data_IF_800516948766
#
_entry.id   IF_800516948766
#
_cell.length_a   1.000
_cell.length_b   1.000
_cell.length_c   1.000
_cell.angle_alpha   90.00
_cell.angle_beta   90.00
_cell.angle_gamma   90.00
#
_symmetry.space_group_name_H-M   'P 1'
#
loop_
_entity.id
_entity.type
_entity.pdbx_description
1 polymer ?
#
# COMPACT_ATOMS: atom_id res chain seq x y z
N UNK A 1 26.71 9.15 15.14
CA UNK A 1 26.67 8.81 13.46
C UNK A 1 26.27 10.13 12.41
N UNK A 2 26.79 10.66 11.53
CA UNK A 2 26.50 11.53 10.87
C UNK A 2 25.44 11.22 9.88
N UNK A 3 24.17 11.92 10.32
CA UNK A 3 23.10 11.43 9.35
C UNK A 3 23.42 11.29 8.02
N UNK A 4 22.58 10.46 7.27
CA UNK A 4 23.20 10.11 5.56
C UNK A 4 22.07 11.46 4.88
N UNK A 5 22.86 12.78 4.51
CA UNK A 5 21.92 13.39 3.71
C UNK A 5 21.66 12.92 2.15
N UNK A 6 20.79 12.51 1.79
CA UNK A 6 20.10 12.09 0.18
C UNK A 6 20.30 13.79 -0.78
N UNK A 7 20.79 12.68 -1.59
CA UNK A 7 20.93 13.98 -3.10
C UNK A 7 19.80 14.32 -3.44
N UNK A 8 19.85 15.59 -3.81
CA UNK A 8 18.38 16.12 -4.11
C UNK A 8 18.17 15.68 -5.49
N UNK A 9 16.91 15.38 -5.82
CA UNK A 9 15.86 14.72 -6.31
C UNK A 9 16.39 15.26 -8.29
N UNK A 10 17.02 14.42 -9.22
CA UNK A 10 17.87 14.86 -10.09
C UNK A 10 16.99 15.31 -11.58
N UNK A 11 15.81 16.08 -11.22
CA UNK A 11 14.62 16.33 -11.81
C UNK A 11 15.30 17.31 -13.29
N UNK A 12 16.41 18.41 -13.03
CA UNK A 12 17.12 18.68 -14.28
C UNK A 12 17.78 17.91 -15.27
N UNK A 13 18.03 16.56 -14.76
CA UNK A 13 19.31 16.29 -15.54
C UNK A 13 18.52 14.65 -15.90
N UNK A 14 17.13 14.55 -15.94
CA UNK A 14 16.62 13.12 -16.52
C UNK A 14 16.30 13.39 -17.68
N UNK A 15 16.87 12.50 -18.82
CA UNK A 15 16.46 12.59 -20.28
C UNK A 15 14.78 12.26 -20.47
N UNK A 16 14.12 13.15 -20.40
CA UNK A 16 12.77 12.85 -20.61
C UNK A 16 12.67 12.51 -22.40
N UNK A 17 13.01 12.49 -23.06
CA UNK A 17 12.96 12.49 -24.20
C UNK A 17 13.18 10.81 -24.55
N UNK A 18 14.03 10.10 -24.16
CA UNK A 18 14.25 9.08 -24.00
C UNK A 18 13.32 8.15 -23.87
N UNK A 19 12.78 8.57 -22.49
CA UNK A 19 11.67 8.15 -21.68
C UNK A 19 10.15 8.14 -22.57
N UNK A 20 10.05 9.16 -23.10
CA UNK A 20 8.48 8.90 -23.85
C UNK A 20 7.79 7.81 -24.65
N UNK A 21 8.87 6.93 -25.13
CA UNK A 21 8.46 5.36 -25.41
C UNK A 21 7.94 4.67 -24.20
N UNK A 22 8.76 4.62 -23.33
CA UNK A 22 7.74 4.10 -22.31
C UNK A 22 6.90 4.44 -21.06
N UNK A 23 6.57 5.78 -21.17
CA UNK A 23 5.66 6.94 -20.52
C UNK A 23 4.68 6.19 -21.49
N UNK A 24 4.76 6.50 -22.85
CA UNK A 24 3.34 5.98 -23.61
C UNK A 24 3.09 4.70 -23.45
N UNK A 25 3.45 3.91 -23.84
CA UNK A 25 3.35 2.37 -23.35
C UNK A 25 2.67 2.13 -21.59
N UNK A 26 3.06 2.73 -20.67
CA UNK A 26 2.42 2.83 -19.30
C UNK A 26 1.36 3.40 -19.06
N UNK A 27 1.35 4.71 -19.46
CA UNK A 27 0.19 5.51 -20.01
C UNK A 27 -0.97 4.69 -20.35
N UNK A 28 -0.97 3.91 -21.82
CA UNK A 28 -1.85 3.04 -22.61
C UNK A 28 -2.26 1.87 -21.68
N UNK A 29 -1.04 1.17 -21.08
CA UNK A 29 -1.53 0.50 -20.15
C UNK A 29 -2.61 0.25 -19.15
N UNK A 30 -2.88 1.82 -18.38
CA UNK A 30 -2.92 2.26 -16.93
C UNK A 30 -4.36 2.98 -17.26
N UNK A 31 -4.42 3.68 -18.73
CA UNK A 31 -5.84 4.23 -19.52
C UNK A 31 -6.86 2.73 -19.96
N UNK A 32 -5.98 1.88 -20.43
CA UNK A 32 -6.62 0.40 -20.84
C UNK A 32 -7.28 -0.22 -19.46
N UNK A 33 -6.79 -0.22 -18.54
CA UNK A 33 -7.30 -0.72 -17.20
C UNK A 33 -8.32 0.42 -16.58
N UNK A 34 -8.36 1.57 -16.70
CA UNK A 34 -9.24 2.23 -16.27
C UNK A 34 -10.31 2.38 -17.20
N UNK A 35 -10.36 2.40 -17.94
CA UNK A 35 -11.62 1.83 -19.19
C UNK A 35 -12.76 1.07 -19.14
N UNK A 36 -11.93 -0.63 -18.63
CA UNK A 36 -12.42 -1.58 -18.20
C UNK A 36 -13.03 -1.37 -16.97
N UNK A 37 -12.34 -1.01 -16.07
CA UNK A 37 -13.12 -0.85 -14.53
C UNK A 37 -14.84 0.23 -14.70
N UNK A 38 -14.12 1.16 -15.38
CA UNK A 38 -15.47 2.40 -15.68
C UNK A 38 -16.79 1.63 -15.93
N UNK A 39 -16.61 0.31 -17.02
CA UNK A 39 -17.66 -0.81 -17.49
C UNK A 39 -18.45 -1.31 -16.50
N UNK A 40 -17.42 -1.50 -15.28
CA UNK A 40 -18.42 -2.24 -14.13
C UNK A 40 -19.41 -1.61 -13.30
N UNK A 41 -20.13 -2.34 -12.70
CA UNK A 41 -21.64 -1.92 -12.23
C UNK A 41 -20.86 -1.27 -10.72
N UNK A 42 -20.11 -2.00 -10.21
CA UNK A 42 -19.92 -2.31 -8.60
C UNK A 42 -18.41 -3.12 -8.76
N UNK A 43 -17.67 -1.86 -8.92
CA UNK A 43 -15.92 -2.13 -9.38
C UNK A 43 -14.96 -2.52 -8.02
N UNK A 44 -15.55 -1.88 -7.04
CA UNK A 44 -14.62 -2.39 -5.43
C UNK A 44 -15.11 -3.60 -5.21
N UNK A 45 -16.00 -4.99 -5.90
CA UNK A 45 -16.37 -5.96 -5.40
C UNK A 45 -15.26 -6.78 -5.97
N UNK A 46 -14.91 -6.57 -7.28
CA UNK A 46 -13.52 -7.01 -7.99
C UNK A 46 -12.21 -6.92 -7.77
N UNK A 47 -12.42 -5.69 -7.24
CA UNK A 47 -11.12 -4.89 -7.24
C UNK A 47 -10.45 -5.67 -5.73
N UNK A 48 -11.79 -5.53 -4.70
CA UNK A 48 -11.45 -5.97 -3.35
C UNK A 48 -10.38 -6.89 -2.95
N UNK A 49 -10.66 -8.30 -4.01
CA UNK A 49 -9.44 -9.17 -3.97
C UNK A 49 -7.70 -9.06 -4.52
N UNK A 50 -7.98 -8.18 -5.23
CA UNK A 50 -6.44 -7.42 -5.87
C UNK A 50 -6.24 -6.78 -4.93
N UNK A 51 -6.89 -5.88 -4.60
CA UNK A 51 -6.57 -5.24 -3.33
C UNK A 51 -5.87 -5.99 -2.43
N UNK A 52 -6.24 -7.17 -1.97
CA UNK A 52 -5.63 -8.01 -0.64
C UNK A 52 -4.26 -8.67 -1.14
N UNK A 53 -4.55 -9.29 -2.41
CA UNK A 53 -3.55 -9.98 -3.54
C UNK A 53 -2.53 -8.43 -3.09
N UNK A 54 -2.03 -7.41 -3.57
CA UNK A 54 -1.43 -6.49 -3.95
C UNK A 54 -0.46 -6.04 -1.91
N UNK A 55 -2.14 -6.05 -1.17
CA UNK A 55 -0.88 -5.82 0.36
C UNK A 55 -0.21 -7.23 1.06
N UNK A 56 -1.10 -8.55 0.49
CA UNK A 56 -0.04 -9.83 0.56
C UNK A 56 1.19 -9.82 -0.22
N UNK A 57 1.40 -9.54 -1.43
CA UNK A 57 2.56 -9.16 -2.14
C UNK A 57 3.82 -8.16 -1.90
N UNK A 58 3.40 -6.99 -1.52
CA UNK A 58 3.51 -6.03 -1.02
C UNK A 58 4.15 -6.03 0.53
N UNK A 59 4.01 -7.10 1.47
CA UNK A 59 3.95 -7.02 2.56
C UNK A 59 5.06 -8.24 2.75
N UNK A 60 5.01 -8.99 1.92
CA UNK A 60 5.86 -10.23 1.47
C UNK A 60 7.36 -9.71 1.56
N UNK A 61 7.74 -8.57 0.58
CA UNK A 61 8.99 -7.72 0.48
C UNK A 61 9.60 -7.93 1.90
N UNK A 62 8.48 -7.14 3.34
CA UNK A 62 9.03 -6.64 4.24
C UNK A 62 9.13 -8.09 5.50
N UNK A 63 9.04 -9.13 5.22
CA UNK A 63 9.01 -10.86 5.69
C UNK A 63 8.17 -11.36 5.95
N UNK A 64 6.85 -11.08 5.75
CA UNK A 64 5.21 -11.23 6.22
C UNK A 64 5.35 -12.54 5.58
N UNK A 65 4.62 -14.00 6.16
CA UNK A 65 4.70 -15.08 5.64
C UNK A 65 3.34 -15.29 5.55
N UNK A 66 2.53 -14.92 4.86
CA UNK A 66 0.92 -15.65 5.04
C UNK A 66 0.55 -15.51 3.36
N UNK A 67 -0.65 -16.41 2.98
CA UNK A 67 -1.21 -16.46 1.81
C UNK A 67 -1.79 -15.15 1.62
N UNK A 68 -2.57 -15.96 0.59
CA UNK A 68 -4.11 -14.84 0.15
C UNK A 68 -5.20 -15.66 0.83
N UNK A 69 -5.19 -16.59 0.71
CA UNK A 69 -6.48 -17.51 1.49
C UNK A 69 -6.09 -17.66 3.15
N UNK A 70 -5.17 -17.83 3.41
CA UNK A 70 -5.18 -17.48 5.16
C UNK A 70 -5.91 -15.95 5.27
N UNK A 71 -5.95 -14.88 4.94
CA UNK A 71 -5.73 -13.92 5.06
C UNK A 71 -7.31 -13.60 4.79
N UNK A 72 -8.03 -14.00 3.63
CA UNK A 72 -9.38 -14.30 3.74
C UNK A 72 -9.78 -15.47 4.51
N UNK A 73 -9.46 -15.96 5.38
CA UNK A 73 -10.00 -16.77 5.89
C UNK A 73 -10.21 -16.10 7.20
N UNK A 74 -8.93 -15.57 7.66
CA UNK A 74 -8.55 -14.71 9.25
C UNK A 74 -9.81 -13.19 9.18
N UNK A 75 -10.12 -12.74 7.51
CA UNK A 75 -11.62 -12.16 7.78
C UNK A 75 -12.66 -12.36 7.74
N UNK A 76 -12.88 -13.38 7.65
CA UNK A 76 -14.25 -14.46 7.73
C UNK A 76 -14.37 -15.13 8.79
N UNK A 77 -13.31 -15.03 9.87
CA UNK A 77 -13.29 -15.70 11.32
C UNK A 77 -13.53 -14.22 11.96
N UNK A 78 -14.56 -13.99 12.27
CA UNK A 78 -14.70 -12.65 12.89
C UNK A 78 -13.89 -12.60 14.70
N UNK A 79 -13.27 -13.55 14.91
CA UNK A 79 -13.02 -13.75 16.55
C UNK A 79 -11.89 -14.60 16.10
N UNK A 80 -10.49 -14.32 15.74
CA UNK A 80 -8.99 -14.79 16.13
C UNK A 80 -8.36 -13.90 16.80
N UNK A 81 -8.11 -14.25 18.07
CA UNK A 81 -6.87 -13.53 19.11
C UNK A 81 -5.42 -13.55 18.29
N UNK A 82 -4.76 -12.55 18.78
CA UNK A 82 -3.61 -11.99 18.05
C UNK A 82 -2.50 -12.70 18.76
N UNK A 83 -2.36 -14.26 18.72
CA UNK A 83 -1.77 -14.58 19.39
C UNK A 83 0.05 -15.52 18.90
N UNK A 84 -0.43 -15.87 17.74
CA UNK A 84 0.42 -16.05 16.95
C UNK A 84 1.45 -15.26 15.81
N UNK A 85 2.84 -15.74 15.50
CA UNK A 85 3.64 -14.49 14.50
C UNK A 85 2.77 -14.69 13.09
N UNK A 86 1.75 -16.10 12.90
CA UNK A 86 1.47 -15.79 11.56
C UNK A 86 0.06 -14.67 11.89
N UNK A 87 -0.82 -14.73 12.76
CA UNK A 87 -1.61 -13.50 13.26
C UNK A 87 -1.22 -12.26 12.84
N UNK A 88 -0.02 -11.94 13.38
CA UNK A 88 0.59 -10.88 13.29
C UNK A 88 1.10 -10.67 11.74
N UNK A 89 1.64 -11.17 11.31
CA UNK A 89 1.72 -10.95 9.53
C UNK A 89 0.86 -10.52 9.12
N UNK A 90 -0.69 -11.25 9.44
CA UNK A 90 -1.53 -11.46 8.73
C UNK A 90 -2.14 -9.78 9.27
N UNK A 91 -2.12 -9.57 10.39
CA UNK A 91 -2.44 -7.99 10.98
C UNK A 91 -1.45 -7.10 10.27
N UNK A 92 -0.13 -7.05 9.61
CA UNK A 92 0.36 -6.04 8.96
C UNK A 92 -0.13 -5.97 7.73
N UNK A 93 -0.34 -7.09 6.70
CA UNK A 93 -1.01 -7.32 5.60
C UNK A 93 -2.53 -6.39 5.40
N UNK A 94 -3.53 -6.62 6.59
CA UNK A 94 -4.82 -5.81 6.60
C UNK A 94 -4.05 -4.42 7.05
N UNK A 95 -3.45 -4.29 8.10
CA UNK A 95 -2.56 -2.82 8.27
C UNK A 95 -2.46 -2.41 6.85
N UNK A 96 -1.77 -2.65 5.89
CA UNK A 96 -1.64 -2.22 4.65
C UNK A 96 -2.81 -1.58 3.79
N UNK A 97 -3.66 -2.97 3.86
CA UNK A 97 -5.01 -2.19 2.98
C UNK A 97 -5.59 -1.26 3.58
N UNK A 98 -5.58 -1.48 4.72
CA UNK A 98 -6.61 -0.05 5.64
C UNK A 98 -5.55 1.44 5.28
N UNK A 99 -4.51 1.33 5.28
CA UNK A 99 -3.34 2.78 4.96
C UNK A 99 -3.88 2.97 3.70
N UNK A 100 -3.55 2.03 2.52
CA UNK A 100 -4.13 2.25 0.99
C UNK A 100 -5.10 2.62 1.12
N UNK A 101 -6.48 2.13 1.36
CA UNK A 101 -7.93 2.84 1.29
C UNK A 101 -7.62 4.27 1.95
N UNK A 102 -7.29 4.03 3.32
CA UNK A 102 -7.33 6.03 3.73
C UNK A 102 -6.70 7.01 3.36
N UNK A 103 -5.61 6.15 2.55
CA UNK A 103 -4.95 7.58 1.49
C UNK A 103 -5.70 7.47 0.40
N UNK A 104 -6.27 6.82 -0.29
CA UNK A 104 -7.43 7.22 -1.59
C UNK A 104 -8.39 7.91 -1.14
N UNK A 105 -8.94 7.91 0.16
CA UNK A 105 -9.78 8.52 0.89
C UNK A 105 -9.44 10.10 0.87
N UNK A 106 -8.07 10.63 1.62
CA UNK A 106 -7.35 11.45 2.28
C UNK A 106 -7.10 12.38 1.02
N UNK A 107 -6.89 11.69 -0.81
CA UNK A 107 -6.39 12.38 -1.50
C UNK A 107 -7.59 12.91 -2.38
N UNK A 108 -8.70 12.10 -1.87
CA UNK A 108 -10.15 13.09 -2.37
C UNK A 108 -10.55 14.40 -1.91
N UNK A 109 -9.45 14.90 -0.47
CA UNK A 109 -9.91 15.83 -0.15
C UNK A 109 -8.47 17.18 0.06
N UNK A 110 -7.33 16.17 -0.33
CA UNK A 110 -6.10 17.09 -0.17
C UNK A 110 -4.60 16.43 -0.47
N UNK A 111 -3.68 16.99 -1.38
CA UNK A 111 -2.55 16.44 -1.79
C UNK A 111 -1.49 15.81 -0.33
N UNK A 112 -0.81 14.61 -1.47
CA UNK A 112 0.17 14.57 -0.38
C UNK A 112 0.92 15.46 0.22
N UNK A 113 0.74 15.13 1.93
CA UNK A 113 1.70 15.70 2.79
C UNK A 113 2.68 15.44 3.16
N UNK A 114 3.31 15.55 4.01
CA UNK A 114 4.16 14.94 4.99
C UNK A 114 2.93 14.60 6.15
N UNK A 115 2.04 15.11 6.84
CA UNK A 115 1.12 14.64 7.91
C UNK A 115 0.33 13.83 6.88
N UNK A 116 -0.29 13.83 5.96
CA UNK A 116 -0.74 12.32 5.45
C UNK A 116 0.83 11.20 5.64
N UNK A 117 1.32 11.39 5.40
CA UNK A 117 2.22 10.08 5.24
C UNK A 117 2.84 9.51 6.87
N UNK A 118 2.50 10.42 7.71
CA UNK A 118 2.74 10.15 8.90
C UNK A 118 1.49 9.89 9.70
N UNK A 119 0.25 9.79 9.23
CA UNK A 119 -1.20 9.25 9.39
C UNK A 119 -1.01 7.97 9.16
N UNK A 120 -0.61 7.78 7.82
CA UNK A 120 -0.64 6.23 7.12
C UNK A 120 0.59 5.52 7.74
N UNK A 121 1.83 6.11 8.00
CA UNK A 121 2.76 5.28 8.85
C UNK A 121 2.24 5.22 10.01
N UNK A 122 1.70 5.75 11.13
CA UNK A 122 0.52 4.92 12.31
C UNK A 122 0.02 3.62 11.79
N UNK A 123 -1.23 4.22 10.99
CA UNK A 123 -1.85 2.70 10.67
C UNK A 123 -1.60 1.65 10.17
N UNK A 124 -0.17 1.86 9.74
CA UNK A 124 0.57 0.76 9.27
C UNK A 124 0.81 0.02 10.22
N UNK A 125 2.04 0.37 11.46
CA UNK A 125 2.49 0.33 12.64
C UNK A 125 1.41 -0.24 13.64
N UNK A 126 -0.13 0.24 13.61
CA UNK A 126 -0.98 -0.67 14.48
C UNK A 126 -1.11 -1.97 14.56
N UNK A 127 -0.75 -2.46 16.43
CA UNK A 127 -0.94 -3.77 16.94
C UNK A 127 0.07 -4.74 16.19
N UNK A 128 1.23 -4.29 15.65
CA UNK A 128 1.99 -5.36 14.94
C UNK A 128 3.56 -4.84 15.45
N UNK A 129 3.85 -5.96 14.38
CA UNK A 129 5.63 -5.68 15.25
C UNK A 129 6.06 -4.59 14.51
N UNK A 130 6.84 -3.73 15.48
CA UNK A 130 7.47 -2.20 15.06
C UNK A 130 6.37 -1.06 15.72
N UNK A 131 5.18 -1.78 16.50
CA UNK A 131 4.23 -0.98 16.87
C UNK A 131 5.27 0.35 18.13
N UNK A 132 6.35 -0.06 18.48
CA UNK A 132 7.50 0.52 19.51
C UNK A 132 8.40 1.46 18.63
N UNK A 133 8.64 1.48 17.26
CA UNK A 133 9.41 2.15 16.14
C UNK A 133 8.91 3.63 16.00
N UNK A 134 8.07 4.75 17.11
CA UNK A 134 7.46 5.69 16.98
C UNK A 134 6.95 5.99 15.23
N UNK A 135 5.12 5.15 15.81
CA UNK A 135 4.33 5.30 14.63
C UNK A 135 3.94 6.92 14.37
N UNK A 136 4.08 7.47 12.66
CA UNK A 136 4.10 8.31 12.42
C UNK A 136 5.19 9.43 12.64
N UNK A 137 6.22 8.68 13.20
CA UNK A 137 7.35 9.81 13.19
C UNK A 137 8.22 9.30 11.78
N UNK A 138 9.04 10.54 11.33
CA UNK A 138 9.23 10.67 9.74
C UNK A 138 10.34 12.34 9.59
#
# INVERSE_FOLDING_TARGET
>A
MEPYVPQTLPIETIDWIRHVPLIGKANRALARYDGLVQGIVHPEILLSPLTMREAVLSSRIEGTQASLEEVLEFEAQAKAKYETEKEKDIQEIINYRLAMNSALELLNERPITINMIRELHRILLTSVRGRDREPGQI
#
